data_IF_613714599533
#
_entry.id   IF_613714599533
#
_cell.length_a   1.000
_cell.length_b   1.000
_cell.length_c   1.000
_cell.angle_alpha   90.00
_cell.angle_beta   90.00
_cell.angle_gamma   90.00
#
_symmetry.space_group_name_H-M   'P 1'
#
loop_
_entity.id
_entity.type
_entity.pdbx_description
1 polymer ?
#
# COMPACT_ATOMS: atom_id res chain seq x y z
N UNK A 1 -11.26 -13.22 -3.17
CA UNK A 1 -9.96 -12.71 -4.02
C UNK A 1 -8.87 -13.31 -4.18
N UNK A 2 -8.19 -13.38 -5.34
CA UNK A 2 -6.95 -14.27 -5.67
C UNK A 2 -5.52 -13.12 -5.80
N UNK A 3 -4.77 -13.63 -4.96
CA UNK A 3 -3.34 -12.03 -4.90
C UNK A 3 -2.21 -13.78 -4.96
N UNK A 4 -1.49 -13.45 -6.42
CA UNK A 4 -0.04 -14.44 -6.23
C UNK A 4 -0.17 -15.89 -6.82
N UNK A 5 -1.27 -15.94 -7.14
CA UNK A 5 -2.57 -17.75 -7.15
C UNK A 5 -3.02 -18.14 -5.70
N UNK A 6 -2.41 -17.21 -4.58
CA UNK A 6 -3.21 -17.70 -2.88
C UNK A 6 -4.47 -16.67 -3.16
N UNK A 7 -5.54 -17.52 -2.61
CA UNK A 7 -6.53 -17.29 -2.00
C UNK A 7 -6.93 -16.52 -0.67
N UNK A 8 -7.24 -15.55 -0.54
CA UNK A 8 -7.77 -14.28 0.41
C UNK A 8 -9.55 -14.14 0.45
N UNK A 9 -9.87 -14.95 1.48
CA UNK A 9 -11.18 -15.33 2.07
C UNK A 9 -11.33 -14.22 2.92
N UNK A 10 -11.45 -12.39 2.77
CA UNK A 10 -11.70 -11.65 3.13
C UNK A 10 -12.86 -11.47 3.97
N UNK A 11 -13.51 -12.34 3.62
CA UNK A 11 -15.08 -12.23 4.83
C UNK A 11 -14.94 -12.86 6.18
N UNK A 12 -13.80 -13.58 5.85
CA UNK A 12 -14.08 -14.58 6.89
C UNK A 12 -12.83 -14.56 8.12
N UNK A 13 -11.66 -13.92 7.58
CA UNK A 13 -10.38 -14.00 7.87
C UNK A 13 -9.67 -12.23 7.90
N UNK A 14 -8.78 -11.78 8.95
CA UNK A 14 -8.11 -10.73 8.91
C UNK A 14 -6.67 -11.34 8.18
N UNK A 15 -6.08 -10.92 7.19
CA UNK A 15 -4.88 -11.14 6.61
C UNK A 15 -3.94 -10.00 7.00
N UNK A 16 -2.56 -10.44 7.25
CA UNK A 16 -1.39 -9.01 7.38
C UNK A 16 -0.65 -8.85 6.48
N UNK A 17 -0.26 -7.70 6.02
CA UNK A 17 0.66 -6.97 5.04
C UNK A 17 1.67 -6.69 5.85
N UNK A 18 2.84 -7.35 6.00
CA UNK A 18 4.18 -6.88 6.22
C UNK A 18 5.14 -5.88 4.94
N UNK A 19 5.45 -4.67 5.61
CA UNK A 19 5.62 -3.34 4.99
C UNK A 19 7.31 -3.52 5.00
N UNK A 20 7.97 -3.59 4.09
CA UNK A 20 9.24 -3.93 3.32
C UNK A 20 9.77 -2.55 2.58
N UNK A 21 10.11 -1.47 3.60
CA UNK A 21 10.88 -0.22 2.77
C UNK A 21 12.26 -0.57 2.95
N UNK A 22 12.80 -0.34 1.00
CA UNK A 22 13.69 -0.23 0.84
C UNK A 22 14.14 1.15 0.64
N UNK A 23 14.29 1.96 1.54
CA UNK A 23 14.50 3.14 1.24
C UNK A 23 16.18 3.29 2.14
N UNK A 24 17.44 4.46 1.36
CA UNK A 24 18.84 3.90 1.72
C UNK A 24 18.88 3.92 3.54
N UNK A 25 17.99 4.82 3.99
CA UNK A 25 17.99 4.67 5.58
C UNK A 25 17.83 3.56 6.39
N UNK A 26 17.15 2.45 5.55
CA UNK A 26 16.36 2.00 6.14
C UNK A 26 17.48 0.26 6.37
N UNK A 27 18.73 0.75 6.00
CA UNK A 27 19.32 -0.63 5.77
C UNK A 27 20.84 0.24 5.60
N UNK A 28 21.37 1.23 6.21
CA UNK A 28 22.22 2.24 6.11
C UNK A 28 24.07 1.76 6.80
N UNK A 29 24.16 0.19 7.04
CA UNK A 29 25.45 0.00 7.47
C UNK A 29 26.63 -0.56 6.94
N UNK A 30 26.41 -0.64 5.58
CA UNK A 30 27.13 -1.77 4.63
C UNK A 30 27.62 -1.90 3.26
N UNK A 31 26.69 -1.68 2.68
CA UNK A 31 26.93 -1.12 0.91
C UNK A 31 26.01 -2.28 0.44
N UNK A 32 25.83 -2.18 -0.65
CA UNK A 32 24.50 -3.29 -1.97
C UNK A 32 24.01 -4.56 -1.50
N UNK A 33 25.10 -5.33 -0.92
CA UNK A 33 25.13 -6.75 -0.38
C UNK A 33 24.56 -7.25 0.76
N UNK A 34 24.96 -6.00 1.86
CA UNK A 34 24.65 -6.18 3.08
C UNK A 34 23.52 -6.07 3.35
N UNK A 35 22.56 -4.65 2.24
CA UNK A 35 21.03 -4.36 2.04
C UNK A 35 20.42 -5.17 1.58
N UNK A 36 20.03 -6.11 0.72
CA UNK A 36 19.76 -7.04 0.09
C UNK A 36 19.67 -8.13 0.87
N UNK A 37 20.83 -8.77 2.15
CA UNK A 37 20.69 -9.41 2.78
C UNK A 37 19.75 -9.09 3.99
N UNK A 38 19.83 -8.03 4.86
CA UNK A 38 18.91 -7.23 5.74
C UNK A 38 17.54 -7.51 5.19
N UNK A 39 17.20 -6.64 3.81
CA UNK A 39 16.06 -7.00 3.39
C UNK A 39 15.13 -8.55 3.23
N UNK A 40 15.95 -9.48 2.88
CA UNK A 40 15.43 -10.76 2.75
C UNK A 40 15.39 -11.30 4.06
N UNK A 41 16.31 -10.93 5.10
CA UNK A 41 15.78 -11.57 6.37
C UNK A 41 15.36 -11.04 7.09
N UNK A 42 14.29 -9.42 6.76
CA UNK A 42 13.84 -8.98 7.10
C UNK A 42 12.16 -9.50 6.93
N UNK A 43 12.27 -9.92 5.39
CA UNK A 43 11.10 -10.64 4.78
C UNK A 43 10.87 -11.72 5.84
N UNK A 44 11.61 -12.48 5.39
CA UNK A 44 11.92 -13.69 6.78
C UNK A 44 11.32 -13.97 7.97
N UNK A 45 11.85 -12.97 8.55
CA UNK A 45 11.08 -12.60 9.96
C UNK A 45 9.56 -12.21 10.02
N UNK A 46 9.21 -11.76 8.71
CA UNK A 46 7.77 -11.03 8.92
C UNK A 46 6.52 -12.16 8.56
N UNK A 47 7.45 -12.98 7.64
CA UNK A 47 6.86 -13.89 7.29
C UNK A 47 6.42 -15.53 8.20
N UNK A 48 7.52 -15.53 9.13
CA UNK A 48 7.42 -16.48 10.17
C UNK A 48 6.80 -15.85 10.85
N UNK A 49 6.72 -14.11 11.44
CA UNK A 49 5.47 -13.77 12.40
C UNK A 49 4.17 -13.82 12.00
N UNK A 50 3.95 -14.36 10.70
CA UNK A 50 2.57 -14.37 10.24
C UNK A 50 2.04 -13.52 8.91
N UNK A 51 2.93 -12.80 8.68
CA UNK A 51 2.35 -12.13 7.40
C UNK A 51 2.81 -12.80 6.30
N UNK A 52 0.85 -12.77 5.77
CA UNK A 52 0.50 -13.48 4.59
C UNK A 52 0.54 -12.66 2.97
N UNK A 53 1.22 -11.27 3.12
CA UNK A 53 1.91 -10.60 1.92
C UNK A 53 2.47 -9.67 1.94
N UNK A 54 3.71 -9.41 1.02
CA UNK A 54 4.86 -8.71 1.47
C UNK A 54 4.48 -7.02 0.88
N UNK A 55 4.81 -5.98 1.11
CA UNK A 55 4.47 -4.42 0.39
C UNK A 55 5.67 -3.99 0.33
N UNK A 56 6.04 -3.82 -0.97
CA UNK A 56 7.48 -3.16 -1.00
C UNK A 56 7.45 -1.78 -1.47
N UNK A 57 7.89 -0.90 -0.55
CA UNK A 57 8.20 0.66 -1.29
C UNK A 57 9.65 1.00 -1.32
N UNK A 58 9.88 1.72 -2.33
CA UNK A 58 11.66 2.42 -2.61
C UNK A 58 11.37 3.95 -2.24
N UNK A 59 10.20 4.50 -2.15
CA UNK A 59 9.86 5.64 -2.36
C UNK A 59 9.35 6.35 -0.26
N UNK A 60 9.92 6.93 0.36
CA UNK A 60 9.04 7.58 1.40
C UNK A 60 7.94 8.30 1.68
N UNK A 61 6.48 7.66 1.58
CA UNK A 61 5.49 8.53 1.39
C UNK A 61 4.75 9.59 2.77
N UNK A 62 6.07 9.25 3.78
CA UNK A 62 5.90 10.26 5.16
C UNK A 62 5.70 11.98 4.77
N UNK A 63 5.07 12.54 5.53
CA UNK A 63 4.76 14.01 4.47
C UNK A 63 6.56 14.65 4.88
N UNK A 64 6.81 15.05 4.21
CA UNK A 64 7.68 15.98 3.31
C UNK A 64 9.36 15.16 2.77
N UNK A 65 8.81 14.06 2.62
CA UNK A 65 9.27 13.12 1.74
C UNK A 65 10.41 14.01 0.66
N UNK A 66 11.19 13.34 -0.14
CA UNK A 66 12.09 13.86 -1.42
C UNK A 66 11.18 12.72 -2.58
N UNK A 67 10.47 13.55 -4.00
CA UNK A 67 10.09 12.45 -4.61
C UNK A 67 11.53 11.86 -5.61
N UNK A 68 11.32 10.75 -5.92
CA UNK A 68 12.28 10.22 -6.63
C UNK A 68 11.98 10.17 -8.07
N UNK A 69 13.21 9.90 -8.55
CA UNK A 69 13.19 9.75 -10.25
C UNK A 69 12.55 8.47 -10.04
N UNK A 70 12.32 8.16 -11.05
CA UNK A 70 11.66 6.74 -11.52
C UNK A 70 12.40 5.86 -11.94
N UNK A 71 13.58 6.01 -12.33
CA UNK A 71 14.51 4.72 -12.48
C UNK A 71 15.67 4.50 -11.19
N UNK A 72 15.22 5.55 -10.44
CA UNK A 72 15.68 5.55 -8.91
C UNK A 72 15.13 4.71 -8.21
N UNK A 73 14.03 4.64 -8.47
CA UNK A 73 12.61 3.93 -7.47
C UNK A 73 12.81 2.26 -7.97
N UNK A 74 12.70 2.06 -9.31
CA UNK A 74 12.60 1.15 -9.84
C UNK A 74 14.16 0.24 -9.70
N UNK A 75 14.99 1.26 -9.89
CA UNK A 75 16.20 0.35 -9.05
C UNK A 75 16.24 0.11 -7.68
N UNK A 76 15.64 0.45 -6.52
CA UNK A 76 15.37 0.00 -5.36
C UNK A 76 14.72 -1.51 -5.27
N UNK A 77 13.34 -0.85 -5.60
CA UNK A 77 12.25 -1.79 -5.36
C UNK A 77 12.44 -3.21 -6.30
N UNK A 78 12.81 -3.18 -7.21
CA UNK A 78 12.69 -4.23 -8.54
C UNK A 78 14.17 -5.43 -8.07
N UNK A 79 15.11 -5.40 -7.94
CA UNK A 79 15.87 -6.20 -7.32
C UNK A 79 15.42 -6.81 -5.96
N UNK A 80 14.75 -6.05 -4.93
CA UNK A 80 14.02 -6.67 -4.02
C UNK A 80 12.88 -7.88 -4.27
N UNK A 81 12.21 -7.14 -4.73
CA UNK A 81 11.11 -7.82 -5.59
C UNK A 81 11.14 -9.25 -5.89
N UNK A 82 12.66 -9.64 -6.88
CA UNK A 82 13.01 -11.02 -7.87
C UNK A 82 13.60 -11.71 -6.67
N UNK A 83 14.21 -10.91 -5.35
CA UNK A 83 14.99 -11.92 -4.75
C UNK A 83 13.83 -12.07 -3.97
N UNK A 84 13.33 -11.40 -3.49
CA UNK A 84 11.84 -12.60 -2.14
C UNK A 84 11.00 -13.51 -3.07
N UNK A 85 10.51 -13.04 -4.84
CA UNK A 85 9.89 -13.68 -5.24
C UNK A 85 10.26 -15.17 -5.60
N UNK A 86 11.97 -15.38 -5.53
CA UNK A 86 12.87 -16.33 -5.85
C UNK A 86 12.87 -17.44 -4.51
N UNK A 87 12.98 -16.98 -3.31
CA UNK A 87 13.11 -17.15 -2.55
C UNK A 87 11.60 -17.83 -1.25
N UNK A 88 10.74 -16.84 -1.46
CA UNK A 88 9.47 -17.09 -0.75
C UNK A 88 8.18 -17.49 -1.56
N UNK A 89 7.81 -18.12 -1.37
CA UNK A 89 6.39 -18.11 -1.47
C UNK A 89 5.04 -17.62 -1.35
N UNK A 90 5.11 -16.19 -1.48
CA UNK A 90 4.55 -15.14 -1.05
C UNK A 90 4.06 -14.30 -1.90
N UNK A 91 2.77 -13.40 -2.01
CA UNK A 91 2.50 -12.70 -2.53
C UNK A 91 3.24 -11.67 -2.79
N UNK A 92 3.56 -10.64 -3.21
CA UNK A 92 4.20 -9.53 -3.17
C UNK A 92 3.35 -8.45 -3.78
N UNK A 93 3.23 -7.28 -3.31
CA UNK A 93 2.63 -5.61 -3.30
C UNK A 93 3.88 -5.45 -3.66
N UNK A 94 3.44 -4.25 -4.53
CA UNK A 94 4.56 -2.72 -4.87
C UNK A 94 3.86 -1.15 -4.40
N UNK A 95 4.78 -1.00 -3.38
CA UNK A 95 4.18 0.26 -2.93
C UNK A 95 4.84 1.84 -4.06
N UNK A 96 3.86 1.72 -4.88
CA UNK A 96 4.02 3.16 -5.81
C UNK A 96 2.42 3.52 -6.28
N UNK A 97 2.97 4.86 -6.92
CA UNK A 97 1.65 5.58 -7.54
C UNK A 97 2.10 6.02 -8.79
N UNK A 98 3.67 5.69 -9.33
CA UNK A 98 3.68 5.84 -10.63
C UNK A 98 3.81 4.48 -11.61
N UNK A 99 3.37 4.73 -12.67
CA UNK A 99 2.66 3.50 -13.48
C UNK A 99 4.13 2.97 -14.38
N UNK A 100 5.17 3.52 -14.96
CA UNK A 100 6.42 3.27 -15.19
C UNK A 100 7.10 2.02 -13.25
N UNK A 101 7.06 2.42 -12.49
CA UNK A 101 7.75 1.87 -11.57
C UNK A 101 6.59 0.56 -11.56
N UNK A 102 5.43 0.87 -11.59
CA UNK A 102 4.34 -0.29 -11.26
C UNK A 102 4.75 -1.58 -12.47
N UNK A 103 4.80 -0.77 -13.90
CA UNK A 103 5.26 -2.00 -14.94
C UNK A 103 6.88 -2.97 -14.77
N UNK A 104 7.42 -2.08 -14.10
CA UNK A 104 8.94 -2.93 -13.94
C UNK A 104 8.72 -3.79 -12.55
N UNK A 105 8.05 -3.17 -11.45
CA UNK A 105 7.80 -4.64 -9.84
C UNK A 105 6.76 -5.44 -10.72
N UNK A 106 6.09 -5.34 -11.28
CA UNK A 106 5.03 -6.41 -12.11
C UNK A 106 5.72 -7.70 -12.66
N UNK A 107 6.86 -6.83 -14.10
CA UNK A 107 7.80 -7.59 -15.00
C UNK A 107 8.37 -8.38 -13.80
N UNK A 108 9.12 -8.00 -12.71
CA UNK A 108 9.57 -8.52 -11.52
C UNK A 108 9.22 -9.09 -10.76
N UNK A 109 7.71 -10.04 -11.02
CA UNK A 109 6.97 -10.84 -10.12
C UNK A 109 6.35 -10.47 -8.82
N UNK A 110 5.83 -8.88 -9.08
CA UNK A 110 4.89 -8.33 -8.17
C UNK A 110 3.00 -8.67 -8.78
N UNK A 111 2.81 -8.92 -7.84
CA UNK A 111 1.44 -9.46 -7.88
C UNK A 111 0.30 -8.12 -7.81
N UNK A 112 0.39 -7.26 -6.66
CA UNK A 112 -0.28 -6.38 -6.42
C UNK A 112 0.23 -4.79 -6.15
N UNK A 113 -0.30 -4.29 -7.12
CA UNK A 113 -0.03 -2.55 -6.75
C UNK A 113 -0.87 -1.83 -5.92
N UNK A 114 0.35 -1.30 -5.18
CA UNK A 114 -0.60 -0.19 -3.81
C UNK A 114 -0.66 0.92 -3.85
N UNK A 115 -1.53 1.52 -5.11
CA UNK A 115 -1.44 3.11 -4.95
C UNK A 115 -2.02 3.97 -3.79
N UNK A 116 -0.84 4.53 -3.57
CA UNK A 116 -1.68 5.70 -2.12
C UNK A 116 -2.84 7.25 -3.20
N UNK A 117 -2.59 6.79 -4.27
CA UNK A 117 -3.43 7.78 -4.80
C UNK A 117 -4.87 7.28 -5.59
N UNK A 118 -5.21 6.14 -5.77
CA UNK A 118 -6.20 5.48 -6.43
C UNK A 118 -6.35 5.91 -7.45
N UNK A 119 -5.45 5.69 -8.49
CA UNK A 119 -5.43 5.97 -9.72
C UNK A 119 -5.62 7.21 -9.81
N UNK A 120 -5.29 8.23 -9.30
CA UNK A 120 -5.97 9.91 -9.61
C UNK A 120 -4.42 10.38 -9.94
N UNK A 121 -2.72 10.12 -9.73
CA UNK A 121 -1.86 10.48 -10.24
C UNK A 121 -1.29 10.50 -11.40
N UNK A 122 -1.53 9.11 -11.57
CA UNK A 122 -1.07 8.07 -13.15
C UNK A 122 -1.95 8.16 -13.67
N UNK A 123 -2.69 8.40 -15.24
CA UNK A 123 -3.11 8.37 -15.90
C UNK A 123 -3.21 6.94 -16.55
N UNK A 124 -1.79 6.15 -16.71
CA UNK A 124 -1.53 5.37 -17.45
C UNK A 124 -1.52 4.21 -16.67
N UNK A 125 -1.84 4.22 -14.89
CA UNK A 125 -1.81 3.33 -13.77
C UNK A 125 -3.09 2.26 -14.16
N UNK A 126 -4.53 2.93 -14.23
CA UNK A 126 -5.32 1.88 -14.20
C UNK A 126 -5.58 0.78 -15.69
N UNK A 127 -4.65 1.50 -16.57
CA UNK A 127 -4.43 0.63 -17.58
C UNK A 127 -3.96 -0.45 -17.96
N UNK A 128 -2.22 -0.03 -16.84
CA UNK A 128 -0.92 -0.58 -16.84
C UNK A 128 -1.99 -2.35 -15.74
N UNK A 129 -2.61 -1.93 -14.70
CA UNK A 129 -2.88 -3.02 -13.67
C UNK A 129 -3.70 -3.65 -14.73
N UNK A 130 -5.02 -3.25 -15.36
CA UNK A 130 -5.60 -4.06 -16.17
C UNK A 130 -4.87 -5.63 -17.30
N UNK A 131 -3.65 -4.28 -17.88
CA UNK A 131 -3.35 -5.10 -19.16
C UNK A 131 -2.43 -6.37 -18.11
N UNK A 132 -2.02 -6.24 -17.04
CA UNK A 132 -1.22 -7.41 -16.42
C UNK A 132 -2.16 -8.16 -15.26
N UNK A 133 -3.64 -7.94 -15.56
CA UNK A 133 -4.38 -8.92 -14.31
C UNK A 133 -3.92 -8.64 -13.25
N UNK A 134 -3.46 -7.38 -12.37
CA UNK A 134 -2.53 -7.56 -11.20
C UNK A 134 -3.96 -7.43 -10.32
N UNK A 135 -3.91 -7.53 -9.05
CA UNK A 135 -4.68 -7.10 -8.19
C UNK A 135 -4.27 -5.63 -7.92
N UNK A 136 -4.93 -4.90 -7.11
CA UNK A 136 -4.85 -3.69 -6.74
C UNK A 136 -5.47 -2.75 -5.43
N UNK A 137 -4.33 -2.58 -4.87
CA UNK A 137 -5.00 -1.45 -3.51
C UNK A 137 -5.46 -0.02 -3.75
N UNK A 138 -6.29 0.35 -3.71
CA UNK A 138 -6.96 2.03 -4.04
C UNK A 138 -7.36 2.78 -2.71
N UNK A 139 -6.14 3.78 -2.32
CA UNK A 139 -6.04 4.45 -0.89
C UNK A 139 -6.54 5.64 -1.49
N UNK A 140 -7.63 6.21 -0.31
CA UNK A 140 -8.15 7.82 -0.13
C UNK A 140 -6.86 8.49 -0.03
N UNK A 141 -6.97 9.49 -1.03
CA UNK A 141 -5.67 10.46 -0.52
C UNK A 141 -6.73 11.78 -1.43
N UNK A 142 -6.37 12.98 -0.61
CA UNK A 142 -6.31 14.34 -0.87
C UNK A 142 -4.99 15.02 -0.59
N UNK A 143 -4.78 16.18 -1.95
CA UNK A 143 -3.62 17.34 -1.21
C UNK A 143 -3.85 17.38 -0.16
N UNK A 144 -5.27 18.16 -0.06
CA UNK A 144 -5.33 18.86 1.03
C UNK A 144 -6.71 18.62 1.52
N UNK A 145 -6.60 18.66 3.31
CA UNK A 145 -7.80 17.83 4.09
C UNK A 145 -9.01 19.19 4.51
N UNK A 146 -9.61 19.32 2.82
CA UNK A 146 -10.76 20.07 2.43
C UNK A 146 -11.76 18.97 2.18
N UNK A 147 -12.86 19.38 3.14
CA UNK A 147 -14.14 18.51 2.37
C UNK A 147 -15.64 19.86 3.09
N UNK A 148 -16.62 19.33 2.10
CA UNK A 148 -17.89 19.37 1.98
C UNK A 148 -18.64 18.90 3.77
N UNK A 149 -18.46 17.85 3.56
CA UNK A 149 -18.76 16.92 4.59
C UNK A 149 -17.74 15.70 4.58
N UNK A 150 -17.01 15.43 5.68
CA UNK A 150 -15.65 14.38 5.51
C UNK A 150 -16.37 13.18 5.03
N UNK A 151 -17.33 12.15 5.71
CA UNK A 151 -17.62 11.12 5.21
C UNK A 151 -18.27 11.03 3.87
N UNK A 152 -19.31 11.40 3.65
CA UNK A 152 -20.02 11.82 1.85
C UNK A 152 -19.17 11.85 1.03
N UNK A 153 -17.97 12.73 1.18
CA UNK A 153 -16.93 13.45 0.25
C UNK A 153 -15.99 12.13 -0.03
N UNK A 154 -15.16 11.71 1.21
CA UNK A 154 -14.75 10.53 0.95
C UNK A 154 -15.08 9.63 0.77
N UNK A 155 -16.40 9.05 0.38
CA UNK A 155 -17.06 7.63 0.46
C UNK A 155 -17.38 8.21 -1.48
N UNK A 156 -17.68 9.42 -1.89
CA UNK A 156 -17.55 9.92 -3.40
C UNK A 156 -16.37 9.64 -4.16
N UNK A 157 -15.13 10.14 -3.16
CA UNK A 157 -13.65 10.05 -3.97
C UNK A 157 -13.36 8.36 -3.67
N UNK A 158 -14.28 7.76 -2.88
CA UNK A 158 -13.56 6.25 -2.75
C UNK A 158 -14.63 5.39 -4.65
N UNK A 159 -15.47 5.77 -4.22
CA UNK A 159 -16.53 5.20 -5.85
C UNK A 159 -15.44 6.08 -7.14
N UNK A 160 -14.68 7.14 -6.72
CA UNK A 160 -14.01 7.86 -7.85
C UNK A 160 -13.10 7.03 -8.64
N UNK A 161 -12.49 6.11 -7.36
CA UNK A 161 -11.41 5.22 -7.50
C UNK A 161 -11.43 3.86 -8.28
N UNK A 162 -12.84 3.35 -7.50
CA UNK A 162 -13.84 2.23 -8.31
C UNK A 162 -13.93 2.45 -9.66
N UNK A 163 -14.48 3.75 -9.86
CA UNK A 163 -14.99 4.43 -11.36
C UNK A 163 -13.77 3.90 -12.34
N UNK A 164 -12.74 4.40 -11.98
CA UNK A 164 -11.82 4.61 -12.72
C UNK A 164 -10.90 3.11 -13.02
N UNK A 165 -11.15 2.43 -11.84
CA UNK A 165 -10.73 0.46 -12.24
C UNK A 165 -11.45 0.49 -13.41
N UNK A 166 -12.55 0.20 -13.03
CA UNK A 166 -13.64 -0.41 -14.11
C UNK A 166 -13.84 -0.32 -15.17
N UNK A 167 -13.47 0.99 -15.17
CA UNK A 167 -13.41 2.26 -16.78
C UNK A 167 -12.34 1.25 -17.45
N UNK A 168 -11.29 1.13 -16.53
CA UNK A 168 -10.08 0.50 -17.29
C UNK A 168 -9.92 -0.80 -17.65
N UNK A 169 -11.12 -1.63 -16.87
CA UNK A 169 -11.59 -3.03 -17.27
C UNK A 169 -10.58 -4.11 -15.98
N UNK A 170 -10.27 -3.20 -14.77
CA UNK A 170 -9.91 -3.90 -14.12
C UNK A 170 -11.39 -4.93 -13.33
N UNK A 171 -10.87 -5.49 -13.19
CA UNK A 171 -12.11 -6.89 -12.29
C UNK A 171 -12.61 -6.66 -10.77
N UNK A 172 -14.03 -6.81 -10.60
CA UNK A 172 -14.42 -6.38 -8.82
C UNK A 172 -12.80 -7.06 -8.22
N UNK A 173 -13.30 -8.63 -8.54
CA UNK A 173 -12.52 -9.84 -7.71
C UNK A 173 -10.84 -9.29 -7.64
N UNK A 174 -10.21 -8.48 -8.02
CA UNK A 174 -8.75 -7.33 -8.04
C UNK A 174 -8.89 -6.64 -7.19
N UNK A 175 -9.67 -5.51 -6.99
CA UNK A 175 -9.84 -4.71 -5.92
C UNK A 175 -10.03 -4.60 -4.54
N UNK A 176 -8.64 -4.01 -4.04
CA UNK A 176 -8.74 -3.78 -2.50
C UNK A 176 -9.42 -2.16 -2.28
N UNK A 177 -9.57 -2.28 -0.99
CA UNK A 177 -9.88 -0.23 -0.90
C UNK A 177 -8.86 0.39 0.05
N UNK A 178 -8.48 1.22 0.52
CA UNK A 178 -8.17 1.50 1.77
C UNK A 178 -8.63 3.00 1.80
N UNK A 179 -8.63 3.08 3.61
CA UNK A 179 -9.06 4.42 3.78
C UNK A 179 -8.52 5.95 4.18
N UNK A 180 -6.83 4.78 3.92
CA UNK A 180 -5.79 6.10 4.16
C UNK A 180 -5.73 6.65 5.48
N UNK A 181 -6.01 6.22 6.27
CA UNK A 181 -5.48 6.95 7.50
C UNK A 181 -3.92 7.74 7.26
N UNK A 182 -4.03 8.72 7.84
CA UNK A 182 -3.03 9.55 7.82
C UNK A 182 -2.68 10.55 6.67
N UNK A 183 -3.48 9.99 5.62
CA UNK A 183 -3.19 11.17 4.08
C UNK A 183 -4.30 11.73 4.58
N UNK A 184 -4.39 13.46 3.95
CA UNK A 184 -5.27 14.11 3.06
C UNK A 184 -6.86 13.85 4.52
N UNK A 185 -6.57 14.05 5.63
CA UNK A 185 -6.84 13.83 6.85
C UNK A 185 -6.42 15.07 7.98
N UNK A 186 -7.47 15.49 8.98
CA UNK A 186 -6.52 15.66 10.28
C UNK A 186 -7.16 14.86 11.14
N UNK A 187 -6.77 15.45 12.04
CA UNK A 187 -6.80 14.29 13.31
C UNK A 187 -8.06 13.80 13.43
N UNK A 188 -8.99 14.30 13.63
CA UNK A 188 -10.35 14.50 13.61
C UNK A 188 -11.35 13.51 12.93
N UNK A 189 -11.16 13.44 11.42
CA UNK A 189 -10.81 12.70 10.52
C UNK A 189 -10.73 11.85 10.25
N UNK A 190 -9.02 11.37 10.95
CA UNK A 190 -8.97 9.79 11.10
C UNK A 190 -9.16 9.18 11.88
N UNK A 191 -9.59 9.61 13.23
CA UNK A 191 -10.35 9.19 14.32
C UNK A 191 -11.72 8.89 13.52
N UNK A 192 -12.18 9.52 12.92
CA UNK A 192 -13.87 9.36 12.33
C UNK A 192 -13.65 8.19 11.72
N UNK A 193 -12.74 8.23 10.51
CA UNK A 193 -12.91 7.03 9.38
C UNK A 193 -11.88 5.19 10.35
N UNK A 194 -11.48 5.52 10.87
CA UNK A 194 -11.27 4.50 12.13
C UNK A 194 -12.94 4.10 12.29
N UNK A 195 -13.23 5.29 13.42
CA UNK A 195 -14.28 4.68 14.14
C UNK A 195 -15.66 3.75 13.17
N UNK A 196 -15.75 4.42 11.88
CA UNK A 196 -16.86 4.20 10.73
C UNK A 196 -16.35 3.33 9.58
N UNK A 197 -15.32 2.69 9.53
CA UNK A 197 -14.36 2.16 8.78
C UNK A 197 -16.06 0.81 8.13
N UNK A 198 -16.27 0.62 8.96
CA UNK A 198 -17.58 -0.37 7.77
C UNK A 198 -18.20 0.53 7.48
N UNK A 199 -18.79 2.04 7.02
CA UNK A 199 -19.19 2.85 5.90
C UNK A 199 -17.94 2.28 4.85
N UNK A 200 -17.43 1.71 4.19
CA UNK A 200 -16.57 1.21 3.20
C UNK A 200 -17.00 0.03 2.96
N UNK A 201 -17.76 -1.12 4.04
CA UNK A 201 -18.55 -2.03 3.42
C UNK A 201 -19.34 -2.16 2.44
N UNK A 202 -20.28 -0.89 2.27
CA UNK A 202 -21.16 -0.35 1.52
C UNK A 202 -20.42 -0.24 -0.07
N UNK A 203 -19.12 -0.15 0.02
CA UNK A 203 -18.47 -0.36 -1.81
C UNK A 203 -18.36 -1.15 -2.06
N UNK A 204 -18.14 -2.77 -1.34
CA UNK A 204 -18.83 -4.10 -1.90
C UNK A 204 -17.41 -4.77 -2.01
N UNK A 205 -16.08 -3.77 -1.68
CA UNK A 205 -14.94 -4.78 -1.72
C UNK A 205 -14.44 -4.44 -0.25
N UNK A 206 -13.02 -6.09 -0.60
CA UNK A 206 -12.20 -6.08 0.95
C UNK A 206 -11.61 -4.49 0.96
N UNK A 207 -11.21 -4.32 2.30
CA UNK A 207 -10.20 -3.08 3.14
C UNK A 207 -9.18 -3.63 3.32
N UNK A 208 -8.54 -3.09 2.84
CA UNK A 208 -6.91 -2.71 4.13
C UNK A 208 -6.90 -1.41 4.89
N UNK A 209 -6.35 -1.49 5.88
CA UNK A 209 -6.22 -0.89 7.23
C UNK A 209 -4.82 -0.98 7.35
N UNK A 210 -4.06 0.63 6.97
CA UNK A 210 -2.81 1.04 7.45
C UNK A 210 -3.26 1.88 8.32
N UNK A 211 -2.99 1.30 10.08
CA UNK A 211 -2.88 2.32 11.19
C UNK A 211 -1.79 2.04 11.74
N UNK A 212 -0.74 1.09 11.21
CA UNK A 212 0.88 0.87 12.41
C UNK A 212 1.42 1.85 12.49
N UNK A 213 1.71 2.95 13.34
CA UNK A 213 2.49 3.64 14.35
C UNK A 213 2.50 5.32 13.62
N UNK A 214 1.49 4.84 12.83
CA UNK A 214 0.24 6.59 12.37
C UNK A 214 0.57 7.95 13.50
N UNK A 215 0.42 8.97 12.62
CA UNK A 215 0.45 9.94 13.58
C UNK A 215 -0.60 10.03 14.74
N UNK A 216 -1.53 9.87 14.18
CA UNK A 216 -3.30 9.52 14.94
C UNK A 216 -2.38 8.49 16.23
N UNK A 217 -2.29 7.56 16.22
CA UNK A 217 -2.20 6.69 17.36
C UNK A 217 -0.96 7.78 18.48
N UNK A 218 0.04 8.06 17.67
CA UNK A 218 0.85 9.28 18.65
C UNK A 218 0.00 10.39 19.51
N UNK A 219 -1.33 10.84 18.91
CA UNK A 219 -1.81 11.94 18.72
C UNK A 219 -2.68 11.52 20.31
N UNK A 220 -3.63 10.34 19.74
CA UNK A 220 -3.99 9.77 20.93
C UNK A 220 -3.86 9.58 22.02
N UNK A 221 -2.60 8.65 22.66
CA UNK A 221 -1.71 8.06 23.40
C UNK A 221 -0.72 9.10 23.92
N UNK A 222 -0.27 10.04 23.21
CA UNK A 222 0.51 11.60 23.53
C UNK A 222 2.01 10.48 23.54
N UNK A 223 2.36 9.66 22.68
CA UNK A 223 3.31 8.75 22.07
C UNK A 223 4.79 9.06 21.25
N UNK A 224 5.61 9.19 21.67
CA UNK A 224 6.52 9.36 20.22
C UNK A 224 6.69 8.60 19.26
N UNK A 225 7.24 7.97 18.40
CA UNK A 225 6.69 7.39 16.84
C UNK A 225 7.51 6.00 17.20
N UNK A 226 8.79 5.76 18.40
CA UNK A 226 8.97 4.98 18.35
C UNK A 226 8.36 3.94 19.67
N UNK A 227 6.69 4.41 19.94
CA UNK A 227 6.39 3.40 20.83
C UNK A 227 4.82 3.64 20.94
N UNK A 228 4.73 3.73 19.31
CA UNK A 228 3.02 3.26 18.72
C UNK A 228 3.17 1.85 18.75
N UNK A 229 4.01 0.77 18.84
CA UNK A 229 3.72 -0.48 18.61
C UNK A 229 2.23 -0.91 19.64
N UNK A 230 1.73 -0.44 20.50
CA UNK A 230 0.87 -0.97 21.25
C UNK A 230 -0.66 0.10 20.75
N UNK A 231 -0.52 1.04 19.78
CA UNK A 231 -1.98 1.83 19.66
C UNK A 231 -2.58 1.09 18.45
#
# INVERSE_FOLDING_TARGET
MIIGGKSFDTARHTYVMGILNVTPDSFSDGGKWNDMDAALRHAEEMIADGADLLDIGGESTRPGYTLLQDDEEINRVVPVIRAVKQRFDIPVSVDTYKSRVAAAALEAGADLVNDIWGLKYDEQMAALIARHQAACCLMHNRMEAIYQQFLPDFLNDMEECIRLAKAAGISDDKIILDPGVGFGKNYEMNLEIIRKIDCMHRLGYPVLLGTSRKSVIGLTLDLPANQREEG
#
